data_IF_833300182015
#
_entry.id   IF_833300182015
#
_cell.length_a   1.000
_cell.length_b   1.000
_cell.length_c   1.000
_cell.angle_alpha   90.00
_cell.angle_beta   90.00
_cell.angle_gamma   90.00
#
_symmetry.space_group_name_H-M   'P 1'
#
loop_
_entity.id
_entity.type
_entity.pdbx_description
1 polymer ?
#
# COMPACT_ATOMS: atom_id res chain seq x y z
N UNK A 1 32.57 -7.45 -7.13
CA UNK A 1 30.87 -8.02 -6.86
C UNK A 1 30.08 -7.50 -8.82
N UNK A 2 30.06 -8.40 -9.09
CA UNK A 2 28.70 -8.70 -10.55
C UNK A 2 27.76 -8.24 -10.37
N UNK A 3 26.93 -7.70 -11.74
CA UNK A 3 25.55 -7.10 -11.20
C UNK A 3 25.02 -8.77 -11.75
N UNK A 4 23.75 -9.17 -11.22
CA UNK A 4 22.94 -10.12 -11.77
C UNK A 4 22.77 -9.68 -13.31
N UNK A 5 22.51 -10.64 -14.19
CA UNK A 5 21.83 -10.62 -15.59
C UNK A 5 19.90 -10.48 -14.87
N UNK A 6 18.87 -10.44 -15.51
CA UNK A 6 17.36 -10.09 -15.66
C UNK A 6 17.25 -11.97 -15.65
N UNK A 7 18.34 -12.75 -16.39
CA UNK A 7 17.87 -14.02 -16.27
C UNK A 7 18.31 -14.79 -15.45
N UNK A 8 19.18 -14.71 -14.21
CA UNK A 8 19.65 -14.75 -13.05
C UNK A 8 18.70 -14.46 -11.67
N UNK A 9 17.64 -13.19 -11.96
CA UNK A 9 16.88 -13.39 -10.95
C UNK A 9 15.33 -14.20 -10.92
N UNK A 10 15.37 -15.52 -10.62
CA UNK A 10 14.30 -15.91 -10.33
C UNK A 10 12.81 -15.52 -9.88
N UNK A 11 12.48 -14.67 -11.06
CA UNK A 11 11.25 -13.89 -11.32
C UNK A 11 9.93 -14.87 -11.50
N UNK A 12 9.15 -14.69 -10.99
CA UNK A 12 7.40 -15.55 -10.99
C UNK A 12 6.98 -14.84 -12.37
N UNK A 13 6.58 -16.11 -12.85
CA UNK A 13 5.30 -15.80 -13.95
C UNK A 13 4.73 -15.12 -13.34
N UNK A 14 2.92 -14.51 -14.25
CA UNK A 14 2.00 -13.97 -13.49
C UNK A 14 1.10 -15.35 -13.15
N UNK A 15 1.33 -16.25 -13.76
CA UNK A 15 0.45 -17.57 -12.91
C UNK A 15 1.09 -17.68 -11.90
N UNK A 16 2.20 -18.06 -11.54
CA UNK A 16 3.30 -18.15 -10.22
C UNK A 16 3.09 -17.18 -9.30
N UNK A 17 3.35 -15.76 -9.68
CA UNK A 17 2.16 -15.04 -8.70
C UNK A 17 0.99 -14.80 -8.20
N UNK A 18 0.00 -15.09 -9.26
CA UNK A 18 -1.42 -15.01 -8.57
C UNK A 18 -1.73 -16.57 -7.44
N UNK A 19 -0.87 -18.11 -8.10
CA UNK A 19 -0.98 -18.86 -7.03
C UNK A 19 -0.04 -18.59 -6.00
N UNK A 20 0.75 -17.82 -5.81
CA UNK A 20 1.80 -17.51 -4.20
C UNK A 20 0.83 -17.33 -3.20
N UNK A 21 1.23 -17.55 -2.11
CA UNK A 21 0.80 -17.19 -0.39
C UNK A 21 0.85 -15.79 -0.95
N UNK A 22 0.12 -14.70 -0.61
CA UNK A 22 -0.04 -13.12 -0.25
C UNK A 22 0.54 -13.02 1.17
N UNK A 23 1.93 -11.33 0.70
CA UNK A 23 1.58 -10.79 2.48
C UNK A 23 0.35 -10.10 2.67
N UNK A 24 0.38 -10.61 3.72
CA UNK A 24 -1.02 -10.40 4.29
C UNK A 24 -1.44 -9.22 4.55
N UNK A 25 -1.59 -8.16 3.79
CA UNK A 25 -1.32 -6.49 3.16
C UNK A 25 -2.25 -6.30 2.07
N UNK A 26 -3.26 -5.13 2.64
CA UNK A 26 -3.89 -4.60 1.62
C UNK A 26 -3.61 -3.05 1.19
N UNK A 27 -2.98 -2.54 0.12
CA UNK A 27 -3.11 -1.12 0.07
C UNK A 27 -4.45 -0.23 0.10
N UNK A 28 -4.92 0.57 0.04
CA UNK A 28 -6.32 1.63 -0.07
C UNK A 28 -5.40 2.65 -0.82
N UNK A 29 -5.89 3.09 -1.65
CA UNK A 29 -5.52 4.78 -2.17
C UNK A 29 -6.69 5.56 -2.55
N UNK A 30 -7.07 6.27 -1.28
CA UNK A 30 -7.70 7.22 -1.44
C UNK A 30 -7.66 8.64 -2.05
N UNK A 31 -8.48 8.81 -3.28
CA UNK A 31 -8.37 10.14 -4.13
C UNK A 31 -7.27 10.70 -4.34
N UNK A 32 -6.24 9.63 -4.96
CA UNK A 32 -4.94 9.94 -5.63
C UNK A 32 -5.19 10.12 -7.13
N UNK A 33 -4.29 11.25 -7.41
CA UNK A 33 -4.52 12.24 -8.50
C UNK A 33 -3.40 11.62 -9.20
N UNK A 34 -2.36 11.45 -8.70
CA UNK A 34 -1.16 10.98 -10.13
C UNK A 34 -0.74 9.63 -10.69
N UNK A 35 -1.13 9.38 -11.78
CA UNK A 35 -1.45 8.23 -12.44
C UNK A 35 0.23 7.62 -12.02
N UNK A 36 1.34 8.32 -12.22
CA UNK A 36 2.55 7.51 -11.89
C UNK A 36 2.80 7.02 -10.27
N UNK A 37 2.26 7.83 -9.39
CA UNK A 37 2.29 7.30 -8.24
C UNK A 37 1.27 5.74 -8.04
N UNK A 38 0.14 5.64 -8.41
CA UNK A 38 -0.74 4.82 -8.55
C UNK A 38 0.19 3.71 -9.22
N UNK A 39 0.86 3.67 -10.55
CA UNK A 39 1.89 2.85 -11.03
C UNK A 39 2.74 2.37 -10.03
N UNK A 40 3.57 3.32 -9.41
CA UNK A 40 4.46 3.24 -8.35
C UNK A 40 3.98 2.35 -7.43
N UNK A 41 2.89 2.53 -6.70
CA UNK A 41 2.24 1.32 -5.64
C UNK A 41 2.05 0.32 -6.47
N UNK A 42 1.33 -0.04 -7.50
CA UNK A 42 1.47 -1.36 -7.99
C UNK A 42 2.65 -2.26 -8.24
N UNK A 43 3.74 -1.59 -8.40
CA UNK A 43 4.81 -1.96 -8.82
C UNK A 43 5.51 -2.35 -7.13
N UNK A 44 5.53 -1.94 -6.52
CA UNK A 44 6.03 -1.94 -5.14
C UNK A 44 5.05 -2.85 -4.74
N UNK A 45 3.65 -3.14 -4.53
CA UNK A 45 2.70 -4.34 -4.46
C UNK A 45 3.32 -5.80 -5.03
N UNK A 46 3.28 -5.70 -6.51
CA UNK A 46 3.87 -6.81 -7.12
C UNK A 46 5.34 -7.16 -6.51
N UNK A 47 6.70 -6.73 -6.28
CA UNK A 47 7.50 -6.77 -5.38
C UNK A 47 7.42 -7.28 -4.19
N UNK A 48 6.17 -7.38 -3.41
CA UNK A 48 6.28 -7.43 -2.17
C UNK A 48 4.71 -8.71 -2.06
N UNK A 49 4.49 -9.20 -2.92
CA UNK A 49 3.19 -10.36 -2.68
C UNK A 49 2.55 -9.37 -2.27
N UNK A 50 1.99 -8.24 -2.47
CA UNK A 50 1.00 -7.64 -1.66
C UNK A 50 -0.82 -8.53 -2.25
N UNK A 51 -1.54 -8.90 -1.43
CA UNK A 51 -2.99 -9.40 -1.39
C UNK A 51 -3.78 -8.89 -2.70
N UNK A 52 -3.35 -7.50 -2.40
CA UNK A 52 -4.52 -6.21 -3.20
C UNK A 52 -4.42 -5.05 -3.10
N UNK A 53 -4.95 -4.06 -4.31
CA UNK A 53 -5.06 -2.48 -4.01
C UNK A 53 -6.28 -2.15 -4.09
N UNK A 54 -6.73 -1.77 -3.63
CA UNK A 54 -8.14 -1.01 -3.40
C UNK A 54 -8.14 0.49 -3.98
N UNK A 55 -8.42 0.69 -5.02
CA UNK A 55 -8.38 2.36 -5.66
C UNK A 55 -9.83 3.31 -5.08
N UNK A 56 -9.94 4.12 -4.56
CA UNK A 56 -10.97 4.45 -4.21
C UNK A 56 -11.48 5.89 -4.29
N UNK A 57 -12.48 6.42 -4.98
CA UNK A 57 -12.59 7.72 -4.98
C UNK A 57 -12.19 8.38 -6.30
N UNK A 58 -11.90 9.39 -6.88
CA UNK A 58 -10.79 9.83 -7.82
C UNK A 58 -9.65 9.10 -8.76
N UNK A 59 -9.20 8.54 -7.97
CA UNK A 59 -8.04 6.83 -8.00
C UNK A 59 -8.61 6.56 -8.98
N UNK A 60 -7.86 7.01 -10.57
CA UNK A 60 -7.67 6.30 -11.74
C UNK A 60 -7.64 5.00 -11.57
N UNK A 61 -8.15 3.91 -12.31
CA UNK A 61 -8.07 2.41 -12.87
C UNK A 61 -7.32 2.18 -13.96
N UNK A 62 -6.74 1.41 -13.85
CA UNK A 62 -6.27 0.00 -14.68
C UNK A 62 -7.48 -0.13 -15.50
N UNK A 63 -7.27 -0.38 -17.62
CA UNK A 63 -6.12 0.50 -17.93
C UNK A 63 -6.04 1.77 -18.49
N UNK A 64 -4.88 2.23 -18.17
CA UNK A 64 -4.59 3.45 -18.45
C UNK A 64 -3.02 3.81 -18.44
N UNK A 65 -2.26 4.08 -19.70
CA UNK A 65 -1.62 4.59 -20.29
C UNK A 65 -0.18 4.67 -19.74
N UNK A 66 -0.42 6.03 -18.70
CA UNK A 66 0.60 6.37 -17.73
C UNK A 66 0.85 5.50 -16.53
N UNK A 67 -0.37 5.03 -16.03
CA UNK A 67 0.05 3.91 -14.80
C UNK A 67 0.60 3.05 -15.36
N UNK A 68 0.54 2.36 -16.66
CA UNK A 68 1.30 1.02 -16.80
C UNK A 68 2.82 1.72 -17.16
N UNK A 69 2.87 2.98 -17.66
CA UNK A 69 4.61 3.37 -17.48
C UNK A 69 5.27 3.03 -16.24
N UNK A 70 4.63 3.68 -14.93
CA UNK A 70 5.36 3.39 -13.59
C UNK A 70 5.24 1.39 -13.24
N UNK A 71 3.76 1.18 -13.42
CA UNK A 71 3.59 -0.36 -12.90
C UNK A 71 4.49 -0.72 -13.65
N UNK A 72 4.88 -0.98 -14.72
CA UNK A 72 5.19 -2.28 -15.86
C UNK A 72 5.23 -3.61 -15.88
N UNK A 73 3.53 -3.59 -16.18
CA UNK A 73 2.80 -4.84 -16.24
C UNK A 73 2.41 -5.17 -14.79
N UNK A 74 3.08 -4.81 -13.08
CA UNK A 74 2.43 -4.99 -11.86
C UNK A 74 0.76 -5.23 -12.01
N UNK A 75 0.18 -4.10 -12.83
CA UNK A 75 -1.42 -4.14 -12.82
C UNK A 75 -2.44 -5.43 -13.69
N UNK A 76 -1.26 -6.51 -14.28
CA UNK A 76 -2.02 -7.70 -14.38
C UNK A 76 -1.52 -9.14 -13.35
N UNK A 77 -0.90 -9.00 -12.28
CA UNK A 77 -0.48 -9.42 -11.04
C UNK A 77 -0.98 -9.15 -10.46
N UNK A 78 -0.97 -8.25 -10.18
CA UNK A 78 -1.51 -7.80 -8.67
C UNK A 78 -3.07 -7.45 -8.38
N UNK A 79 -3.92 -8.15 -7.89
CA UNK A 79 -4.98 -7.91 -7.87
C UNK A 79 -5.63 -6.65 -7.10
N UNK A 80 -6.99 -6.02 -8.00
CA UNK A 80 -7.58 -4.86 -7.53
C UNK A 80 -8.75 -4.66 -8.17
N UNK A 81 -9.38 -3.68 -7.05
CA UNK A 81 -10.73 -2.83 -7.27
C UNK A 81 -10.81 -1.68 -6.94
N UNK A 82 -12.25 -0.82 -7.26
CA UNK A 82 -12.57 0.24 -7.32
C UNK A 82 -14.15 0.59 -6.91
N UNK A 83 -13.61 1.18 -5.83
CA UNK A 83 -15.31 1.69 -4.86
C UNK A 83 -15.08 3.63 -5.09
N UNK A 84 -16.41 3.95 -4.76
CA UNK A 84 -16.92 5.24 -4.86
C UNK A 84 -16.19 5.89 -3.23
N UNK A 85 -16.13 5.17 -2.25
CA UNK A 85 -16.63 5.55 -0.58
C UNK A 85 -15.73 4.68 -0.06
N UNK A 86 -14.61 5.38 0.41
CA UNK A 86 -13.71 5.14 1.41
C UNK A 86 -14.10 4.40 2.55
N UNK A 87 -15.05 5.15 3.08
CA UNK A 87 -15.25 4.96 4.42
C UNK A 87 -16.25 3.55 4.40
N UNK A 88 -16.87 3.15 3.85
CA UNK A 88 -17.78 1.90 3.33
C UNK A 88 -16.57 1.31 2.99
N UNK A 89 -14.92 1.04 2.12
CA UNK A 89 -14.41 0.10 2.27
C UNK A 89 -13.70 -0.24 3.97
N UNK A 90 -13.52 0.70 4.24
CA UNK A 90 -13.26 0.85 5.72
C UNK A 90 -13.57 -0.21 7.09
N UNK A 91 -15.09 0.30 6.51
CA UNK A 91 -16.26 -0.76 7.21
C UNK A 91 -16.27 -1.98 6.81
N UNK A 92 -16.08 -2.27 5.68
CA UNK A 92 -15.76 -3.66 5.15
C UNK A 92 -14.74 -4.58 5.32
N UNK A 93 -13.75 -3.08 5.15
CA UNK A 93 -12.80 -4.60 5.87
C UNK A 93 -12.24 -5.25 7.32
N UNK A 94 -12.99 -3.92 8.19
CA UNK A 94 -12.94 -4.03 9.84
C UNK A 94 -14.08 -5.10 9.88
N UNK A 95 -15.00 -5.39 9.19
CA UNK A 95 -16.15 -6.55 9.17
C UNK A 95 -15.17 -7.87 9.06
N UNK A 96 -14.35 -7.82 8.22
CA UNK A 96 -13.74 -9.18 7.69
C UNK A 96 -12.23 -9.54 8.33
N UNK A 97 -12.27 -8.51 9.62
CA UNK A 97 -10.99 -8.80 10.84
C UNK A 97 -9.90 -8.28 9.90
N UNK A 98 -10.02 -7.43 9.23
CA UNK A 98 -8.67 -7.00 8.52
C UNK A 98 -8.39 -5.84 9.30
N UNK A 99 -7.63 -5.52 9.98
CA UNK A 99 -6.92 -4.39 10.58
C UNK A 99 -6.66 -2.98 9.83
N UNK A 100 -7.26 -1.77 10.36
CA UNK A 100 -7.26 -0.33 9.11
C UNK A 100 -6.53 0.33 9.87
N UNK A 101 -5.23 0.58 9.15
CA UNK A 101 -4.21 1.40 10.13
C UNK A 101 -4.23 3.00 8.45
N UNK A 102 -4.40 3.96 9.02
CA UNK A 102 -4.08 5.34 8.42
C UNK A 102 -3.10 5.16 8.20
N UNK A 103 -2.02 6.04 7.06
CA UNK A 103 -0.81 6.53 7.20
C UNK A 103 -0.69 7.69 7.13
N UNK A 104 -0.79 8.19 8.17
CA UNK A 104 -0.77 9.96 8.46
C UNK A 104 -0.03 10.62 9.46
N UNK A 105 -0.05 11.63 9.67
CA UNK A 105 0.51 12.77 11.24
C UNK A 105 -0.89 12.93 11.74
N UNK A 106 -0.87 12.26 12.72
CA UNK A 106 -2.02 12.70 13.79
C UNK A 106 -1.44 12.37 15.45
N UNK A 107 -1.91 13.24 16.42
CA UNK A 107 -1.61 13.20 17.58
C UNK A 107 -1.63 11.87 17.71
N UNK A 108 -1.97 10.85 18.21
CA UNK A 108 -2.07 9.79 18.14
C UNK A 108 -1.64 8.67 17.59
N UNK A 109 -0.88 8.96 16.33
CA UNK A 109 -0.12 8.44 15.57
C UNK A 109 1.10 7.50 16.36
N UNK A 110 1.07 6.04 15.71
CA UNK A 110 2.35 5.29 16.43
C UNK A 110 3.45 5.43 15.09
N UNK A 111 4.56 5.62 15.75
CA UNK A 111 5.86 5.65 14.56
C UNK A 111 6.03 4.27 13.82
N UNK A 112 5.90 4.27 12.59
CA UNK A 112 6.79 3.34 12.41
C UNK A 112 7.21 2.13 12.98
N UNK A 113 8.65 2.53 13.18
CA UNK A 113 9.57 1.77 13.89
C UNK A 113 8.63 0.87 14.74
N UNK A 114 7.67 1.52 15.63
CA UNK A 114 7.52 0.78 17.02
C UNK A 114 6.25 0.49 16.55
N UNK A 115 5.93 0.35 15.62
CA UNK A 115 4.04 -0.63 15.34
C UNK A 115 5.07 -1.60 15.23
N UNK A 116 4.07 -2.69 15.88
CA UNK A 116 4.22 -4.59 15.94
C UNK A 116 2.71 -4.83 15.26
N UNK A 117 3.38 -5.58 14.45
CA UNK A 117 2.22 -6.92 13.54
C UNK A 117 2.21 -7.95 14.72
N UNK A 118 0.99 -8.56 13.87
CA UNK A 118 0.57 -10.01 15.31
C UNK A 118 0.67 -10.65 14.17
N UNK A 119 0.87 -11.75 14.19
CA UNK A 119 0.92 -13.30 13.68
C UNK A 119 -0.75 -13.60 13.00
N UNK A 120 -0.91 -13.65 11.65
CA UNK A 120 -1.98 -14.00 11.39
C UNK A 120 -3.21 -12.74 11.27
N UNK A 121 -2.43 -11.68 11.55
CA UNK A 121 -3.32 -10.56 11.52
C UNK A 121 -3.26 -10.20 10.01
N UNK A 122 -4.38 -9.55 9.45
CA UNK A 122 -4.35 -9.11 8.26
C UNK A 122 -4.51 -7.29 8.35
N UNK A 123 -4.08 -6.62 7.16
CA UNK A 123 -3.81 -5.04 7.90
C UNK A 123 -3.89 -4.40 6.03
N UNK A 124 -5.04 -3.20 6.22
CA UNK A 124 -5.14 -2.15 4.90
C UNK A 124 -4.42 -1.10 5.57
N UNK A 125 -3.00 -0.98 4.43
CA UNK A 125 -3.04 0.66 4.94
C UNK A 125 -3.65 1.85 4.21
N UNK A 126 -4.25 2.68 4.16
CA UNK A 126 -4.89 3.82 3.61
C UNK A 126 -4.21 4.69 3.49
N UNK A 127 -3.88 5.26 2.10
CA UNK A 127 -2.87 6.12 1.84
C UNK A 127 -4.04 7.14 1.17
N UNK A 128 -3.94 8.61 1.65
CA UNK A 128 -5.05 9.77 1.01
C UNK A 128 -4.09 10.45 -0.28
N UNK A 129 -4.99 11.26 0.00
CA UNK A 129 -4.57 12.63 -1.46
C UNK A 129 -3.47 13.48 -1.24
N UNK A 130 -2.61 13.57 -2.51
CA UNK A 130 -1.14 14.37 -1.86
C UNK A 130 -1.45 15.73 -1.50
N UNK A 131 -2.42 16.07 -1.49
CA UNK A 131 -2.86 18.06 -0.99
C UNK A 131 -3.04 17.57 0.49
N UNK A 132 -4.24 17.11 0.84
CA UNK A 132 -4.86 16.95 1.86
C UNK A 132 -4.59 15.50 2.62
N UNK A 133 -3.97 14.51 2.18
CA UNK A 133 -3.73 13.51 3.16
C UNK A 133 -5.07 12.25 3.16
N UNK A 134 -4.94 11.76 4.36
CA UNK A 134 -6.18 10.66 4.59
C UNK A 134 -7.40 11.94 5.16
N UNK A 135 -8.32 11.71 4.53
CA UNK A 135 -9.98 11.98 4.81
C UNK A 135 -9.72 12.10 6.66
N UNK A 136 -9.99 12.85 7.58
CA UNK A 136 -10.47 13.26 8.94
C UNK A 136 -11.45 11.94 9.41
N UNK A 137 -12.66 12.41 8.60
CA UNK A 137 -13.52 10.84 8.76
C UNK A 137 -12.78 9.78 8.73
N UNK A 138 -12.15 8.94 7.45
CA UNK A 138 -11.43 7.94 7.36
C UNK A 138 -10.48 7.71 8.56
N UNK A 139 -9.49 8.49 9.00
CA UNK A 139 -8.53 8.66 9.91
C UNK A 139 -9.54 8.23 11.59
N UNK A 140 -10.51 8.67 11.54
CA UNK A 140 -11.71 8.68 12.95
C UNK A 140 -12.49 6.94 13.20
N UNK A 141 -12.22 6.72 11.73
CA UNK A 141 -12.79 5.17 11.78
C UNK A 141 -12.03 3.90 11.41
N UNK A 142 -10.80 4.83 10.76
CA UNK A 142 -9.62 3.36 11.44
C UNK A 142 -9.44 2.97 12.85
N UNK A 143 -8.89 1.69 12.40
CA UNK A 143 -8.61 1.13 14.09
C UNK A 143 -6.98 1.91 14.62
N UNK A 144 -6.08 2.54 13.87
CA UNK A 144 -5.27 3.26 14.15
C UNK A 144 -4.51 4.15 13.46
N UNK A 145 -3.30 4.71 13.43
CA UNK A 145 -2.51 5.32 12.56
C UNK A 145 -1.03 5.14 12.96
N UNK A 146 -0.65 4.93 11.72
CA UNK A 146 1.58 5.08 11.51
C UNK A 146 1.56 6.46 10.97
N UNK A 147 2.61 6.83 11.61
CA UNK A 147 2.96 7.85 10.97
C UNK A 147 4.80 7.46 10.85
N UNK A 148 5.02 7.81 9.78
CA UNK A 148 6.52 7.65 8.82
C UNK A 148 7.39 8.89 9.96
N UNK A 149 8.46 8.66 10.58
CA UNK A 149 9.19 10.24 11.36
C UNK A 149 10.05 11.10 10.29
N UNK A 150 9.15 12.21 10.10
CA UNK A 150 10.45 12.74 9.11
C UNK A 150 10.93 14.02 10.25
N UNK A 151 12.45 14.38 9.61
CA UNK A 151 13.45 15.90 10.32
C UNK A 151 13.29 16.46 9.26
N UNK A 152 13.12 16.52 8.24
CA UNK A 152 13.29 17.55 6.93
C UNK A 152 12.51 18.83 7.25
N UNK A 153 12.49 19.30 6.18
CA UNK A 153 12.22 20.82 6.14
C UNK A 153 10.18 20.65 5.18
N UNK A 154 10.03 19.81 4.85
CA UNK A 154 9.04 19.43 3.72
C UNK A 154 7.65 18.59 4.90
N UNK A 155 6.50 19.29 4.89
CA UNK A 155 5.10 17.95 5.27
C UNK A 155 4.91 16.83 5.06
N UNK A 156 5.63 16.21 3.95
CA UNK A 156 5.04 14.89 3.92
C UNK A 156 5.66 14.41 2.68
N UNK A 157 6.13 13.43 2.67
CA UNK A 157 6.74 12.41 1.84
C UNK A 157 6.11 12.01 0.48
N UNK A 158 6.50 11.53 -0.54
CA UNK A 158 5.54 10.85 -2.11
C UNK A 158 5.33 10.08 -1.47
N UNK A 159 3.90 9.62 -1.84
CA UNK A 159 2.67 8.43 -1.63
C UNK A 159 3.41 7.10 -1.79
N UNK A 160 4.38 7.23 -3.21
CA UNK A 160 4.83 6.19 -3.38
C UNK A 160 5.57 6.02 -2.82
N UNK A 161 6.50 6.59 -2.16
CA UNK A 161 7.74 6.34 -1.71
C UNK A 161 6.91 6.09 -0.25
N UNK A 162 6.38 7.09 0.27
CA UNK A 162 5.93 6.56 1.68
C UNK A 162 5.04 4.73 1.47
N UNK A 163 4.41 4.54 0.57
CA UNK A 163 3.66 3.19 0.28
C UNK A 163 5.13 2.27 0.28
N UNK A 164 5.85 2.26 -0.12
CA UNK A 164 7.14 1.92 -0.73
C UNK A 164 8.06 1.55 0.82
N UNK A 165 7.91 2.92 1.77
CA UNK A 165 8.68 2.55 3.12
C UNK A 165 7.83 1.92 4.38
N UNK A 166 6.56 1.73 4.29
CA UNK A 166 5.49 1.12 5.42
C UNK A 166 5.31 0.05 4.76
N UNK A 167 5.37 -0.57 3.26
CA UNK A 167 5.26 -2.14 3.08
C UNK A 167 6.28 -2.56 3.43
N UNK A 168 7.44 -1.96 2.56
CA UNK A 168 8.95 -3.04 3.50
C UNK A 168 8.71 -2.87 4.96
N UNK A 169 8.90 -1.99 5.62
CA UNK A 169 8.75 -2.23 6.79
C UNK A 169 7.75 -3.26 7.38
N UNK A 170 6.44 -3.45 7.12
CA UNK A 170 5.26 -4.41 7.82
C UNK A 170 6.04 -5.79 7.03
N UNK A 171 6.34 -5.69 5.69
CA UNK A 171 6.56 -6.84 5.08
C UNK A 171 7.85 -7.32 5.80
N UNK A 172 8.53 -7.07 6.30
CA UNK A 172 9.88 -7.76 6.79
C UNK A 172 9.51 -7.65 8.48
N UNK A 173 8.89 -7.30 9.05
CA UNK A 173 7.98 -7.37 10.33
C UNK A 173 7.18 -9.09 10.50
N UNK A 174 6.57 -9.12 9.02
CA UNK A 174 5.42 -10.11 9.51
C UNK A 174 6.39 -11.52 8.91
N UNK A 175 7.64 -11.64 7.69
CA UNK A 175 8.42 -12.32 7.14
C UNK A 175 9.63 -12.89 7.93
N UNK A 176 10.51 -11.85 8.55
CA UNK A 176 11.46 -12.13 9.41
C UNK A 176 10.74 -11.19 10.79
N UNK A 177 10.50 -11.49 11.72
CA UNK A 177 10.38 -11.14 13.11
C UNK A 177 11.54 -11.10 13.46
N UNK A 178 11.88 -10.06 14.40
CA UNK A 178 13.26 -9.95 15.46
C UNK A 178 13.00 -10.57 16.61
#
# INVERSE_FOLDING_TARGET
>A
MRKLENSELDRKSIEDFKESTKTPLILVLDDIRSLHNIGSVFRTADAFLIEKIILCGITATPPNKEIHKTALGATETVAWEHHENVLEVIENLKKDNVLTLAIEQVESAVFLQDFKVEKNQKYALIFGNEVYGVAQEAVAICDGCIEIPQLGTKHSLNISVSAGIVVWDLFKKLNWPN
#
